data_IF_980069125942
#
_entry.id   IF_980069125942
#
_cell.length_a   1.000
_cell.length_b   1.000
_cell.length_c   1.000
_cell.angle_alpha   90.00
_cell.angle_beta   90.00
_cell.angle_gamma   90.00
#
_symmetry.space_group_name_H-M   'P 1'
#
loop_
_entity.id
_entity.type
_entity.pdbx_description
1 polymer ?
#
# COMPACT_ATOMS: atom_id res chain seq x y z
N UNK A 1 10.06 -1.61 0.17
CA UNK A 1 9.73 -0.34 0.42
C UNK A 1 10.96 0.52 -0.49
N UNK A 2 10.69 1.75 -1.18
CA UNK A 2 11.25 2.46 -2.34
C UNK A 2 12.06 3.74 -1.78
N UNK A 3 13.14 4.06 -2.43
CA UNK A 3 13.33 5.37 -2.50
C UNK A 3 14.07 6.16 -0.96
N UNK A 4 14.31 4.91 -0.21
CA UNK A 4 14.92 5.07 1.56
C UNK A 4 16.48 5.74 1.27
N UNK A 5 16.78 5.71 -0.45
CA UNK A 5 18.17 6.23 -0.63
C UNK A 5 18.15 7.39 -0.90
N UNK A 6 17.06 7.92 -0.94
CA UNK A 6 16.99 9.30 -1.43
C UNK A 6 16.10 10.22 -0.39
N UNK A 7 16.21 9.65 0.80
CA UNK A 7 15.25 10.50 1.94
C UNK A 7 14.00 10.95 1.48
N UNK A 8 13.13 9.61 0.54
CA UNK A 8 11.90 9.81 0.25
C UNK A 8 11.13 8.87 0.49
N UNK A 9 11.24 8.02 1.53
CA UNK A 9 10.58 6.73 1.71
C UNK A 9 9.10 6.42 0.99
N UNK A 10 8.89 5.45 0.07
CA UNK A 10 7.83 5.00 -0.09
C UNK A 10 7.34 3.90 0.16
N UNK A 11 6.10 3.74 0.54
CA UNK A 11 5.31 1.88 1.10
C UNK A 11 4.43 1.76 -0.12
N UNK A 12 4.73 0.30 -1.31
CA UNK A 12 4.06 0.40 -2.71
C UNK A 12 4.14 -1.07 -2.59
N UNK A 13 3.25 -1.64 -3.59
CA UNK A 13 3.28 -3.14 -3.82
C UNK A 13 4.41 -3.69 -4.08
N UNK A 14 4.43 -4.99 -3.73
CA UNK A 14 5.68 -5.35 -4.63
C UNK A 14 5.39 -5.69 -6.00
N UNK A 15 6.16 -5.59 -7.01
CA UNK A 15 5.63 -5.54 -8.32
C UNK A 15 7.07 -5.19 -9.13
N UNK A 16 6.77 -5.59 -10.03
CA UNK A 16 8.26 -5.27 -11.57
C UNK A 16 8.82 -4.60 -11.39
N UNK A 17 8.24 -3.43 -11.32
CA UNK A 17 8.20 -1.88 -11.16
C UNK A 17 9.18 -1.51 -10.05
N UNK A 18 8.78 -2.19 -8.88
CA UNK A 18 9.22 -1.57 -7.57
C UNK A 18 10.39 -2.33 -7.17
N UNK A 19 10.44 -3.35 -7.62
CA UNK A 19 11.68 -4.30 -7.54
C UNK A 19 12.62 -3.95 -8.35
N UNK A 20 12.42 -3.14 -9.28
CA UNK A 20 13.48 -2.63 -10.35
C UNK A 20 14.19 -1.49 -9.76
N UNK A 21 13.29 -0.17 -8.93
CA UNK A 21 13.72 0.65 -8.42
C UNK A 21 14.52 0.30 -7.01
N UNK A 22 14.18 -0.47 -6.32
CA UNK A 22 14.65 -0.68 -5.40
C UNK A 22 16.13 -1.28 -5.80
N UNK A 23 16.44 -2.12 -6.75
CA UNK A 23 17.51 -2.62 -7.44
C UNK A 23 18.42 -1.44 -7.52
N UNK A 24 18.31 -0.71 -8.76
CA UNK A 24 18.78 0.77 -9.38
C UNK A 24 18.59 1.89 -7.87
N UNK A 25 18.41 1.70 -7.23
CA UNK A 25 18.05 2.85 -5.76
C UNK A 25 19.55 2.77 -5.25
N UNK A 26 19.93 1.06 -5.36
CA UNK A 26 21.55 0.79 -4.44
C UNK A 26 22.31 0.57 -4.96
N UNK A 27 22.41 1.05 -6.05
CA UNK A 27 23.96 1.37 -7.00
C UNK A 27 24.71 2.68 -6.23
N UNK A 28 25.95 2.72 -6.19
CA UNK A 28 26.65 3.54 -5.85
C UNK A 28 26.24 4.92 -6.75
N UNK A 29 26.25 5.64 -5.92
CA UNK A 29 25.78 7.31 -6.69
C UNK A 29 24.77 7.26 -7.73
N UNK A 30 23.84 6.30 -7.11
CA UNK A 30 22.60 6.31 -8.08
C UNK A 30 21.61 8.06 -7.20
N UNK A 31 20.99 8.25 -8.28
CA UNK A 31 20.32 9.42 -7.80
C UNK A 31 18.80 9.53 -8.16
N UNK A 32 18.02 9.79 -7.79
CA UNK A 32 16.67 9.46 -7.96
C UNK A 32 16.19 10.02 -9.41
N UNK A 33 17.00 10.65 -10.22
CA UNK A 33 16.94 10.96 -12.07
C UNK A 33 16.83 9.57 -12.66
N UNK A 34 17.62 8.68 -11.86
CA UNK A 34 17.70 7.54 -12.50
C UNK A 34 16.67 6.36 -12.73
N UNK A 35 15.72 6.66 -11.67
CA UNK A 35 14.88 5.69 -11.35
C UNK A 35 13.25 6.76 -11.52
N UNK A 36 13.27 7.97 -11.77
CA UNK A 36 12.21 9.12 -12.12
C UNK A 36 11.30 8.69 -13.17
N UNK A 37 11.61 7.93 -14.27
CA UNK A 37 11.12 7.40 -15.02
C UNK A 37 9.92 6.08 -14.79
N UNK A 38 10.41 5.34 -13.72
CA UNK A 38 9.52 4.15 -13.62
C UNK A 38 8.82 4.55 -11.86
N UNK A 39 9.33 5.81 -11.47
CA UNK A 39 8.41 6.41 -10.28
C UNK A 39 7.74 7.52 -10.70
N UNK A 40 7.21 6.98 -12.15
CA UNK A 40 5.85 8.13 -12.85
C UNK A 40 4.60 7.82 -12.02
N UNK A 41 3.79 8.48 -11.54
CA UNK A 41 2.45 8.68 -11.07
C UNK A 41 1.69 8.22 -12.24
N UNK A 42 1.88 9.39 -13.35
CA UNK A 42 1.13 9.22 -14.49
C UNK A 42 1.19 7.55 -15.20
N UNK A 43 2.28 7.19 -15.56
CA UNK A 43 2.59 5.37 -16.00
C UNK A 43 1.84 4.58 -14.91
N UNK A 44 2.09 5.00 -13.39
CA UNK A 44 0.97 3.98 -12.54
C UNK A 44 -0.63 4.40 -12.83
N UNK A 45 -0.65 5.53 -12.58
CA UNK A 45 -2.28 5.71 -13.41
C UNK A 45 -2.81 5.08 -14.32
N UNK A 46 -1.92 5.29 -15.36
CA UNK A 46 -2.35 4.96 -16.69
C UNK A 46 -2.48 3.16 -17.02
N UNK A 47 -1.09 3.09 -16.39
CA UNK A 47 -1.18 1.06 -16.31
C UNK A 47 -1.74 0.03 -14.82
N UNK A 48 -1.32 0.61 -14.56
CA UNK A 48 -2.28 0.16 -13.31
C UNK A 48 -3.80 0.43 -12.74
N UNK A 49 -3.96 1.62 -12.41
CA UNK A 49 -4.77 1.77 -12.31
C UNK A 49 -6.49 1.96 -13.31
N UNK A 50 -5.66 2.32 -14.36
CA UNK A 50 -7.06 2.38 -15.87
C UNK A 50 -6.72 0.63 -16.33
N UNK A 51 -5.73 0.15 -16.60
CA UNK A 51 -5.99 -0.52 -17.74
C UNK A 51 -5.66 -2.04 -16.82
N UNK A 52 -5.17 -1.86 -15.18
CA UNK A 52 -5.40 -3.31 -14.96
C UNK A 52 -3.95 -4.14 -14.96
N UNK A 53 -3.11 -3.81 -15.66
CA UNK A 53 -1.54 -4.11 -15.18
C UNK A 53 -0.68 -4.24 -14.20
N UNK A 54 -1.10 -4.94 -13.27
CA UNK A 54 -0.13 -4.88 -12.00
C UNK A 54 1.26 -5.24 -11.82
N UNK A 55 1.66 -4.87 -13.20
CA UNK A 55 3.55 -4.84 -12.90
C UNK A 55 3.85 -3.98 -14.43
N UNK A 56 2.66 -3.33 -14.35
CA UNK A 56 2.99 -1.89 -15.64
C UNK A 56 3.52 -1.03 -14.95
N UNK A 57 3.10 -0.39 -13.56
CA UNK A 57 4.02 0.64 -12.74
C UNK A 57 4.35 0.56 -11.32
N UNK A 58 4.45 1.51 -10.85
CA UNK A 58 4.72 1.45 -9.58
C UNK A 58 3.04 2.07 -8.73
N UNK A 59 3.06 1.52 -7.79
CA UNK A 59 1.52 2.06 -7.40
C UNK A 59 1.78 1.29 -5.93
N UNK A 60 0.95 2.78 -5.07
CA UNK A 60 0.43 2.91 -3.52
C UNK A 60 0.13 1.44 -2.89
N UNK A 61 0.45 0.57 -1.50
CA UNK A 61 -0.43 -0.01 -1.24
C UNK A 61 0.38 -0.48 0.27
N UNK A 62 -0.61 -0.74 1.42
CA UNK A 62 0.03 -0.87 2.66
C UNK A 62 -0.25 -2.22 3.02
N UNK A 63 0.62 -2.42 3.88
CA UNK A 63 0.63 -3.78 4.56
C UNK A 63 -0.48 -4.12 5.10
N UNK A 64 -1.90 -3.64 5.58
CA UNK A 64 -2.86 -3.63 5.39
C UNK A 64 -3.93 -4.10 4.52
N UNK A 65 -3.16 -4.19 3.54
CA UNK A 65 -3.51 -5.30 2.79
C UNK A 65 -3.90 -6.76 2.78
N UNK A 66 -3.14 -7.15 3.67
CA UNK A 66 -3.20 -8.57 3.84
C UNK A 66 -4.22 -8.81 4.75
N UNK A 67 -5.40 -8.05 5.58
CA UNK A 67 -5.86 -7.84 6.50
C UNK A 67 -7.74 -8.08 5.27
N UNK A 68 -7.46 -7.72 4.07
CA UNK A 68 -8.55 -7.29 3.27
C UNK A 68 -8.80 -8.24 2.41
N UNK A 69 -10.08 -9.21 2.42
CA UNK A 69 -10.36 -10.50 1.61
C UNK A 69 -11.92 -10.18 0.89
N UNK A 70 -12.50 -9.13 0.91
CA UNK A 70 -13.67 -9.14 0.56
C UNK A 70 -13.55 -7.31 -0.41
N UNK A 71 -14.57 -6.90 -1.55
CA UNK A 71 -14.58 -6.25 -1.95
C UNK A 71 -16.42 -5.51 -1.35
N UNK A 72 -16.25 -4.39 -1.18
CA UNK A 72 -17.66 -3.99 -0.71
C UNK A 72 -17.96 -2.60 -1.09
N UNK A 73 -19.59 -2.05 -0.58
CA UNK A 73 -19.21 -0.32 -0.81
C UNK A 73 -18.59 0.28 0.05
N UNK A 74 -18.40 1.50 -0.11
CA UNK A 74 -17.66 2.49 1.14
C UNK A 74 -19.06 2.08 2.31
N UNK A 75 -19.94 1.90 2.49
CA UNK A 75 -21.23 2.22 2.98
C UNK A 75 -21.13 0.84 4.35
N UNK A 76 -20.72 -0.46 3.79
CA UNK A 76 -20.90 -1.40 3.88
C UNK A 76 -19.34 -1.47 5.03
N UNK A 77 -18.31 -1.06 4.14
CA UNK A 77 -16.91 -0.95 4.38
C UNK A 77 -17.43 -0.14 6.21
N UNK A 78 -17.50 1.20 6.16
CA UNK A 78 -17.48 1.86 7.40
C UNK A 78 -18.33 1.20 8.47
N UNK A 79 -19.83 1.15 8.30
CA UNK A 79 -20.41 0.12 8.68
C UNK A 79 -19.69 -1.01 9.59
N UNK A 80 -19.85 -1.66 8.73
CA UNK A 80 -18.33 -3.15 9.50
C UNK A 80 -17.32 -2.58 10.34
N UNK A 81 -16.87 -1.48 10.28
CA UNK A 81 -15.64 -1.10 11.24
C UNK A 81 -16.37 -0.37 12.55
N UNK A 82 -17.42 -0.13 12.35
CA UNK A 82 -17.78 0.69 13.78
C UNK A 82 -18.86 0.07 14.50
N UNK A 83 -19.37 -0.79 13.79
CA UNK A 83 -20.00 -2.40 14.19
C UNK A 83 -19.07 -3.14 14.98
N UNK A 84 -17.72 -3.44 14.15
CA UNK A 84 -16.68 -4.65 14.86
C UNK A 84 -16.19 -3.58 16.21
N UNK A 85 -16.08 -2.23 16.04
CA UNK A 85 -15.54 -1.66 17.39
C UNK A 85 -16.21 -1.49 18.26
N UNK A 86 -17.73 -1.68 18.37
CA UNK A 86 -18.52 -1.23 19.04
C UNK A 86 -18.68 -2.56 19.88
N UNK A 87 -18.63 -3.55 19.17
CA UNK A 87 -18.71 -5.39 19.89
C UNK A 87 -17.16 -5.37 20.51
N UNK A 88 -16.37 -4.98 20.02
CA UNK A 88 -15.08 -5.14 21.02
C UNK A 88 -15.13 -4.36 22.26
N UNK A 89 -15.35 -3.10 22.01
CA UNK A 89 -15.66 -1.99 23.80
C UNK A 89 -16.91 -3.33 24.42
N UNK A 90 -17.97 -3.31 23.80
CA UNK A 90 -19.09 -4.10 24.72
C UNK A 90 -18.75 -5.56 25.50
N UNK A 91 -18.15 -6.10 24.88
CA UNK A 91 -17.86 -7.38 24.82
C UNK A 91 -16.59 -7.93 25.05
N UNK A 92 -15.33 -7.31 24.49
CA UNK A 92 -14.19 -7.94 25.13
C UNK A 92 -13.70 -7.52 26.11
N UNK A 93 -13.73 -6.32 25.61
CA UNK A 93 -12.99 -5.48 27.11
C UNK A 93 -13.83 -5.19 28.35
N UNK A 94 -15.09 -4.67 28.27
CA UNK A 94 -15.51 -5.51 29.14
C UNK A 94 -15.47 -6.91 29.65
N UNK A 95 -15.02 -7.85 29.24
CA UNK A 95 -15.07 -9.14 29.39
C UNK A 95 -13.68 -9.23 30.53
N UNK A 96 -13.03 -8.17 29.96
CA UNK A 96 -11.39 -8.53 30.40
C UNK A 96 -11.22 -7.82 31.53
N UNK A 97 -12.24 -6.63 31.88
CA UNK A 97 -12.29 -5.73 33.26
C UNK A 97 -12.61 -5.73 34.30
N UNK A 98 -13.91 -7.30 33.74
CA UNK A 98 -14.81 -7.89 35.11
C UNK A 98 -14.54 -9.00 35.34
N UNK A 99 -13.58 -9.28 34.82
CA UNK A 99 -12.86 -10.72 35.79
C UNK A 99 -11.92 -10.64 36.59
#
# INVERSE_FOLDING_TARGET
MVFREFHNSARVAKNAVSLEIAELSRRPGATFADIAHLASGERGRAEVLRAGDMDGGMWWASQAQGLIHEVASCREVVAKIMGDAEMIVRTRLDAALSG
#
